data_IF_192452944815
#
_entry.id   IF_192452944815
#
_cell.length_a   1.000
_cell.length_b   1.000
_cell.length_c   1.000
_cell.angle_alpha   90.00
_cell.angle_beta   90.00
_cell.angle_gamma   90.00
#
_symmetry.space_group_name_H-M   'P 1'
#
loop_
_entity.id
_entity.type
_entity.pdbx_description
1 polymer ?
#
# COMPACT_ATOMS: atom_id res chain seq x y z
N UNK A 1 44.04 -31.48 -9.30
CA UNK A 1 43.08 -31.24 -8.83
C UNK A 1 42.72 -30.00 -8.93
N UNK A 2 42.36 -28.92 -10.29
CA UNK A 2 41.94 -27.87 -10.70
C UNK A 2 40.76 -27.30 -9.68
N UNK A 3 40.96 -26.29 -8.79
CA UNK A 3 39.23 -25.78 -8.55
C UNK A 3 38.55 -25.43 -9.53
N UNK A 4 37.30 -25.74 -10.18
CA UNK A 4 36.53 -24.85 -10.90
C UNK A 4 35.94 -23.09 -10.41
N UNK A 5 35.93 -22.38 -11.32
CA UNK A 5 34.99 -21.15 -11.22
C UNK A 5 34.11 -21.17 -11.39
N UNK A 6 32.90 -21.05 -9.70
CA UNK A 6 31.65 -21.03 -9.69
C UNK A 6 31.49 -19.48 -10.43
N UNK A 7 30.98 -19.42 -11.87
CA UNK A 7 31.08 -18.24 -11.77
C UNK A 7 29.41 -18.07 -12.27
N UNK A 8 28.48 -17.40 -10.77
CA UNK A 8 27.39 -17.56 -10.73
C UNK A 8 27.29 -16.26 -12.40
N UNK A 9 26.73 -16.63 -13.16
CA UNK A 9 26.01 -15.52 -13.91
C UNK A 9 24.42 -15.09 -13.48
N UNK A 10 24.97 -14.14 -13.12
CA UNK A 10 23.78 -13.13 -12.73
C UNK A 10 22.89 -12.95 -14.08
N UNK A 11 21.63 -14.26 -14.59
CA UNK A 11 20.94 -13.68 -15.68
C UNK A 11 19.99 -12.73 -15.41
N UNK A 12 21.13 -11.13 -16.14
CA UNK A 12 19.88 -10.18 -16.06
C UNK A 12 18.52 -10.37 -17.00
N UNK A 13 17.53 -10.99 -16.13
CA UNK A 13 16.60 -11.46 -17.12
C UNK A 13 16.09 -9.77 -17.60
N UNK A 14 15.82 -10.02 -18.64
CA UNK A 14 15.08 -9.15 -19.82
C UNK A 14 14.13 -8.23 -18.98
N UNK A 15 13.93 -6.67 -18.84
CA UNK A 15 12.95 -6.30 -18.39
C UNK A 15 11.37 -6.46 -18.93
N UNK A 16 10.33 -6.85 -17.71
CA UNK A 16 8.80 -6.94 -18.58
C UNK A 16 8.73 -5.66 -19.29
N UNK A 17 8.24 -5.81 -20.12
CA UNK A 17 7.76 -5.38 -21.18
C UNK A 17 6.13 -4.91 -20.53
N UNK A 18 5.46 -5.89 -19.75
CA UNK A 18 4.09 -5.71 -19.41
C UNK A 18 4.38 -4.99 -18.04
N UNK A 19 3.27 -3.92 -18.05
CA UNK A 19 4.06 -2.72 -16.77
C UNK A 19 2.93 -3.46 -15.94
N UNK A 20 2.00 -3.91 -15.92
CA UNK A 20 1.07 -4.86 -14.66
C UNK A 20 2.10 -6.01 -14.23
N UNK A 21 3.01 -7.07 -15.34
CA UNK A 21 3.60 -7.71 -14.21
C UNK A 21 4.80 -7.10 -13.61
N UNK A 22 5.30 -5.84 -14.06
CA UNK A 22 6.15 -5.15 -13.19
C UNK A 22 5.71 -4.88 -12.25
N UNK A 23 4.52 -4.14 -12.16
CA UNK A 23 4.25 -3.15 -11.13
C UNK A 23 3.95 -4.30 -10.00
N UNK A 24 3.14 -5.04 -10.57
CA UNK A 24 2.96 -6.20 -9.46
C UNK A 24 4.09 -7.40 -8.28
N UNK A 25 5.14 -7.33 -9.30
CA UNK A 25 6.22 -7.81 -8.87
C UNK A 25 7.23 -7.21 -8.18
N UNK A 26 7.24 -5.25 -8.25
CA UNK A 26 7.74 -4.64 -7.05
C UNK A 26 6.82 -4.33 -5.95
N UNK A 27 5.38 -4.32 -6.11
CA UNK A 27 4.50 -4.52 -4.96
C UNK A 27 4.65 -5.22 -4.04
N UNK A 28 4.90 -6.47 -4.63
CA UNK A 28 4.87 -8.05 -3.60
C UNK A 28 6.49 -7.57 -2.86
N UNK A 29 7.27 -7.18 -3.95
CA UNK A 29 8.76 -7.31 -2.63
C UNK A 29 8.73 -5.93 -1.78
N UNK A 30 8.14 -4.95 -2.15
CA UNK A 30 7.88 -3.55 -1.24
C UNK A 30 6.96 -4.54 -0.06
N UNK A 31 6.02 -4.68 -0.22
CA UNK A 31 5.38 -5.65 0.68
C UNK A 31 5.76 -6.33 1.49
N UNK A 32 6.43 -7.24 0.95
CA UNK A 32 8.11 -7.86 2.30
C UNK A 32 8.53 -6.99 3.12
N UNK A 33 9.54 -6.14 2.45
CA UNK A 33 10.08 -5.05 3.18
C UNK A 33 9.47 -4.56 4.07
N UNK A 34 8.40 -3.90 3.92
CA UNK A 34 7.47 -3.68 4.86
C UNK A 34 6.97 -4.41 5.95
N UNK A 35 6.52 -5.33 5.48
CA UNK A 35 6.06 -7.02 6.62
C UNK A 35 7.05 -6.96 7.65
N UNK A 36 8.70 -7.11 7.52
CA UNK A 36 9.58 -7.46 7.71
C UNK A 36 9.74 -6.49 8.63
N UNK A 37 9.86 -5.55 8.63
CA UNK A 37 10.13 -4.17 9.45
C UNK A 37 9.16 -3.75 10.13
N UNK A 38 7.70 -4.05 10.07
CA UNK A 38 7.02 -3.53 10.76
C UNK A 38 6.43 -5.24 12.31
N UNK A 39 6.96 -6.43 11.59
CA UNK A 39 6.96 -7.24 12.21
C UNK A 39 7.31 -7.07 13.85
N UNK A 40 8.00 -6.19 14.46
CA UNK A 40 8.54 -5.45 15.60
C UNK A 40 7.09 -5.04 16.35
N UNK A 41 6.16 -4.45 15.43
CA UNK A 41 4.87 -3.91 16.16
C UNK A 41 3.64 -4.78 15.76
N UNK A 42 3.81 -5.63 15.43
CA UNK A 42 2.82 -6.95 14.68
C UNK A 42 1.74 -6.09 14.16
N UNK A 43 1.74 -5.61 13.15
CA UNK A 43 1.54 -5.14 11.83
C UNK A 43 1.89 -5.79 10.60
N UNK A 44 1.10 -5.65 10.02
CA UNK A 44 1.26 -5.76 8.32
C UNK A 44 1.29 -4.54 7.24
N UNK A 45 1.96 -4.62 6.31
CA UNK A 45 2.36 -3.35 5.77
C UNK A 45 0.95 -2.42 5.37
N UNK A 46 -0.04 -3.85 5.19
CA UNK A 46 -1.35 -3.64 4.26
C UNK A 46 -2.11 -3.30 5.59
N UNK A 47 -1.95 -3.39 6.87
CA UNK A 47 -2.38 -2.78 7.90
C UNK A 47 -2.10 -1.21 8.41
N UNK A 48 -0.76 -0.94 7.96
CA UNK A 48 -0.74 0.25 8.72
C UNK A 48 -1.14 1.03 7.89
N UNK A 49 -0.83 0.55 6.12
CA UNK A 49 -1.74 1.58 5.37
C UNK A 49 -3.19 1.81 5.86
N UNK A 50 -3.86 0.80 5.90
CA UNK A 50 -5.40 1.43 6.37
C UNK A 50 -5.24 2.22 7.55
N UNK A 51 -4.58 2.09 8.60
CA UNK A 51 -4.44 3.09 9.76
C UNK A 51 -3.93 4.65 9.62
N UNK A 52 -3.48 4.45 8.29
CA UNK A 52 -2.80 5.97 8.06
C UNK A 52 -3.81 6.47 7.02
N UNK A 53 -4.25 6.01 6.25
CA UNK A 53 -5.62 6.37 5.59
C UNK A 53 -6.75 6.84 6.22
N UNK A 54 -7.43 5.77 7.34
CA UNK A 54 -8.46 6.52 8.21
C UNK A 54 -7.86 7.46 9.21
N UNK A 55 -7.03 8.16 9.50
CA UNK A 55 -6.21 9.17 10.15
C UNK A 55 -6.43 10.29 9.24
N UNK A 56 -5.93 10.00 7.85
CA UNK A 56 -6.00 11.32 6.86
C UNK A 56 -6.99 11.66 6.62
N UNK A 57 -7.77 11.00 6.37
CA UNK A 57 -9.22 11.21 6.45
C UNK A 57 -9.98 11.77 7.09
N UNK A 58 -10.25 11.00 8.47
CA UNK A 58 -10.24 11.35 9.71
C UNK A 58 -12.11 10.87 9.30
N UNK A 59 -12.18 9.43 10.12
CA UNK A 59 -13.30 8.74 10.26
C UNK A 59 -14.06 8.47 8.93
N UNK A 60 -13.45 8.24 7.70
CA UNK A 60 -13.96 8.06 6.63
C UNK A 60 -15.26 6.72 6.73
N UNK A 61 -16.00 7.05 5.54
CA UNK A 61 -17.09 6.32 5.51
C UNK A 61 -16.32 4.83 4.95
N UNK A 62 -17.09 3.69 4.75
CA UNK A 62 -16.38 2.03 4.20
C UNK A 62 -15.79 2.46 2.78
N UNK A 63 -17.15 3.27 1.95
CA UNK A 63 -17.08 3.87 0.64
C UNK A 63 -16.05 4.78 0.34
N UNK A 64 -15.81 5.35 1.19
CA UNK A 64 -14.44 6.64 0.75
C UNK A 64 -13.39 5.99 0.76
N UNK A 65 -12.96 5.34 2.42
CA UNK A 65 -11.89 4.16 2.73
C UNK A 65 -11.54 3.57 1.39
N UNK A 66 -12.35 2.79 0.75
CA UNK A 66 -12.23 1.88 -0.26
C UNK A 66 -11.79 2.39 -1.51
N UNK A 67 -12.52 4.12 -2.06
CA UNK A 67 -11.94 4.85 -3.28
C UNK A 67 -10.42 5.53 -2.76
N UNK A 68 -10.43 5.96 -1.84
CA UNK A 68 -8.78 6.15 -1.31
C UNK A 68 -7.66 4.99 -1.60
N UNK A 69 -8.26 3.97 -1.67
CA UNK A 69 -7.44 2.86 -1.52
C UNK A 69 -7.15 1.43 -2.80
N UNK A 70 -7.96 2.56 -3.77
CA UNK A 70 -8.29 1.74 -5.39
C UNK A 70 -9.10 0.37 -4.55
N UNK A 71 -10.20 0.23 -3.68
CA UNK A 71 -9.77 -1.50 -3.44
C UNK A 71 -12.16 -1.74 -3.70
N UNK A 72 -12.12 -2.55 -3.42
CA UNK A 72 -13.35 -2.80 -3.39
C UNK A 72 -14.02 -2.76 -2.06
N UNK A 73 -15.06 -2.78 -1.49
CA UNK A 73 -15.98 -2.38 -0.80
C UNK A 73 -15.79 -4.25 0.81
N UNK A 74 -15.87 -5.15 -0.61
CA UNK A 74 -15.53 -6.92 0.30
C UNK A 74 -14.13 -7.01 0.31
N UNK A 75 -13.26 -6.54 -0.45
CA UNK A 75 -11.55 -6.55 -0.26
C UNK A 75 -10.89 -5.83 0.82
N UNK A 76 -11.89 -4.77 1.12
CA UNK A 76 -11.54 -3.42 2.18
C UNK A 76 -12.46 -4.22 3.34
N UNK A 77 -13.14 -4.98 3.45
CA UNK A 77 -13.46 -5.51 4.67
C UNK A 77 -12.94 -6.54 4.85
N UNK A 78 -12.57 -7.21 4.53
CA UNK A 78 -11.75 -8.68 4.65
C UNK A 78 -10.88 -8.26 5.22
N UNK A 79 -9.69 -7.21 4.83
CA UNK A 79 -8.26 -6.24 5.15
C UNK A 79 -8.73 -5.60 6.44
N UNK A 80 -9.96 -5.14 7.08
CA UNK A 80 -10.25 -4.56 8.35
C UNK A 80 -10.73 -5.24 9.22
N UNK A 81 -10.95 -6.87 8.97
CA UNK A 81 -11.20 -7.72 9.98
C UNK A 81 -10.24 -7.87 11.50
N UNK A 82 -9.05 -7.92 10.79
CA UNK A 82 -7.76 -8.06 12.01
C UNK A 82 -7.88 -6.90 12.69
N UNK A 83 -7.85 -5.80 12.25
CA UNK A 83 -8.07 -4.57 13.27
C UNK A 83 -9.29 -3.85 13.52
N UNK A 84 -9.86 -4.54 13.61
CA UNK A 84 -11.29 -4.82 14.43
C UNK A 84 -11.33 -5.48 15.62
N UNK A 85 -11.01 -6.74 14.66
CA UNK A 85 -10.45 -8.05 16.16
C UNK A 85 -9.76 -7.59 17.33
N UNK A 86 -8.05 -7.32 16.79
CA UNK A 86 -7.24 -6.21 17.65
C UNK A 86 -7.83 -5.30 18.06
N UNK A 87 -8.70 -4.91 17.83
CA UNK A 87 -8.93 -3.55 18.71
C UNK A 87 -8.86 -2.48 17.93
N UNK A 88 -7.71 -2.14 17.13
CA UNK A 88 -7.13 -0.95 16.41
C UNK A 88 -8.19 -0.30 15.86
N UNK A 89 -9.85 -0.35 15.07
CA UNK A 89 -10.42 0.27 14.20
C UNK A 89 -11.70 -0.30 15.05
N UNK A 90 -12.75 0.84 14.73
CA UNK A 90 -14.23 0.08 15.07
C UNK A 90 -15.08 1.18 13.77
N UNK A 91 -16.18 0.33 13.61
CA UNK A 91 -17.36 0.77 12.90
C UNK A 91 -18.42 1.12 13.70
N UNK A 92 -18.76 3.08 13.26
CA UNK A 92 -19.69 3.19 13.92
C UNK A 92 -20.93 3.30 12.58
N UNK A 93 -22.46 3.82 12.72
CA UNK A 93 -22.87 3.66 12.22
C UNK A 93 -22.86 5.22 11.81
N UNK A 94 -23.12 5.53 10.51
CA UNK A 94 -22.89 6.88 10.07
C UNK A 94 -24.58 7.74 10.45
N UNK A 95 -23.86 8.91 11.33
CA UNK A 95 -25.48 9.71 11.72
C UNK A 95 -26.49 9.93 10.80
N UNK A 96 -26.03 10.23 9.20
CA UNK A 96 -26.79 10.98 8.52
C UNK A 96 -27.11 9.95 7.20
N UNK A 97 -26.35 8.84 7.25
CA UNK A 97 -27.10 7.73 6.58
C UNK A 97 -26.72 6.36 7.55
N UNK A 98 -27.86 5.91 8.32
CA UNK A 98 -27.93 4.58 8.70
C UNK A 98 -27.15 3.30 8.20
N UNK A 99 -27.31 3.01 6.81
CA UNK A 99 -26.70 1.88 5.97
C UNK A 99 -25.40 2.15 5.46
N UNK A 100 -24.84 3.35 5.89
CA UNK A 100 -23.44 3.65 5.83
C UNK A 100 -22.71 3.06 7.36
N UNK A 101 -21.65 2.79 7.23
CA UNK A 101 -20.64 2.59 8.43
C UNK A 101 -19.71 3.06 8.30
N UNK A 102 -19.00 4.07 9.29
CA UNK A 102 -18.07 5.20 9.42
C UNK A 102 -16.61 4.07 10.23
N UNK A 103 -15.39 4.43 9.67
CA UNK A 103 -14.21 3.62 9.96
C UNK A 103 -13.52 4.52 11.16
N UNK A 104 -13.08 4.19 11.93
CA UNK A 104 -12.63 5.04 13.38
C UNK A 104 -11.63 4.15 14.02
N UNK A 105 -10.10 5.37 14.42
CA UNK A 105 -9.25 4.42 15.25
C UNK A 105 -9.67 4.88 16.62
N UNK A 106 -9.41 3.88 17.37
CA UNK A 106 -9.55 3.39 18.72
C UNK A 106 -8.35 4.34 19.68
N UNK A 107 -8.53 4.58 20.54
CA UNK A 107 -7.65 5.14 21.34
C UNK A 107 -5.94 3.95 21.05
N UNK A 108 -6.10 2.78 21.70
CA UNK A 108 -5.06 2.09 20.81
C UNK A 108 -4.50 1.58 19.54
N UNK A 109 -5.45 2.12 18.56
CA UNK A 109 -4.88 1.95 17.07
C UNK A 109 -4.70 3.14 16.46
N UNK A 110 -4.70 4.45 17.23
CA UNK A 110 -3.64 5.67 17.48
C UNK A 110 -2.27 5.55 17.88
N UNK A 111 -2.17 5.08 19.52
CA UNK A 111 -0.90 4.70 19.91
C UNK A 111 -0.15 3.52 18.84
N UNK A 112 -0.80 2.29 18.31
CA UNK A 112 -0.39 1.42 17.26
C UNK A 112 0.40 2.25 16.32
N UNK A 113 -0.49 3.02 15.77
CA UNK A 113 -0.31 4.23 14.66
C UNK A 113 0.78 4.75 14.60
N UNK A 114 1.14 5.24 15.96
CA UNK A 114 2.18 6.14 16.40
C UNK A 114 3.72 4.99 16.45
N UNK A 115 3.28 3.99 17.09
CA UNK A 115 4.56 3.15 17.15
C UNK A 115 5.33 3.11 15.52
N UNK A 116 4.49 2.43 14.36
CA UNK A 116 4.65 2.25 13.46
C UNK A 116 4.89 3.21 12.54
N UNK A 117 4.51 4.50 12.84
CA UNK A 117 5.29 5.45 12.22
C UNK A 117 6.43 6.01 12.60
N UNK A 118 7.03 5.14 13.47
CA UNK A 118 8.42 5.12 13.55
C UNK A 118 9.49 4.83 12.88
N UNK A 119 8.66 3.07 12.75
CA UNK A 119 9.53 2.36 11.87
C UNK A 119 9.11 2.61 10.38
N UNK A 120 8.27 3.09 10.05
CA UNK A 120 8.02 3.42 8.25
C UNK A 120 9.01 4.90 8.34
N UNK A 121 9.55 5.24 9.00
CA UNK A 121 10.47 6.55 8.48
C UNK A 121 11.81 5.95 8.41
N UNK A 122 12.00 5.15 9.08
CA UNK A 122 13.30 4.16 9.10
C UNK A 122 13.14 3.90 7.29
N UNK A 123 12.14 2.67 6.97
CA UNK A 123 12.21 2.43 5.81
C UNK A 123 12.15 3.34 4.46
N UNK A 124 11.79 4.24 4.98
CA UNK A 124 11.98 5.23 4.06
C UNK A 124 12.71 6.20 3.39
N UNK A 125 13.55 6.27 4.84
CA UNK A 125 14.93 6.88 4.67
C UNK A 125 15.73 5.95 4.34
N UNK A 126 16.10 4.66 4.43
CA UNK A 126 16.38 3.67 3.63
C UNK A 126 16.24 3.10 2.43
N UNK A 127 15.13 3.54 1.84
CA UNK A 127 14.53 3.57 0.63
C UNK A 127 15.18 4.38 -0.40
N UNK A 128 14.86 5.96 0.30
CA UNK A 128 15.89 7.14 -0.78
C UNK A 128 16.78 6.65 -0.11
N UNK A 129 17.85 6.27 0.17
CA UNK A 129 19.09 6.43 0.27
C UNK A 129 19.99 4.57 -0.73
N UNK A 130 18.70 3.67 -0.79
CA UNK A 130 19.05 2.82 -1.60
C UNK A 130 18.87 3.27 -3.44
N UNK A 131 17.68 3.98 -3.35
CA UNK A 131 17.39 4.08 -4.66
C UNK A 131 17.35 5.74 -5.12
N UNK A 132 18.24 6.39 -4.27
CA UNK A 132 18.66 8.07 -4.58
C UNK A 132 17.03 8.59 -4.15
N UNK A 133 17.02 10.08 -3.87
CA UNK A 133 16.10 11.29 -3.36
C UNK A 133 15.21 11.41 -4.33
N UNK A 134 15.98 11.88 -5.39
CA UNK A 134 15.00 12.05 -6.59
C UNK A 134 14.66 11.21 -7.01
N UNK A 135 15.27 9.58 -7.68
CA UNK A 135 14.60 8.68 -8.35
C UNK A 135 13.31 8.08 -7.51
N UNK A 136 13.18 8.19 -6.50
CA UNK A 136 12.47 8.07 -4.74
C UNK A 136 11.24 8.73 -4.97
N UNK A 137 11.21 10.16 -4.87
CA UNK A 137 10.23 11.18 -5.61
C UNK A 137 9.51 10.55 -7.19
N UNK A 138 10.05 10.64 -7.81
CA UNK A 138 9.50 10.65 -9.45
C UNK A 138 8.42 9.18 -9.10
N UNK A 139 9.50 8.18 -8.37
CA UNK A 139 8.70 6.97 -8.56
C UNK A 139 7.18 7.17 -8.15
N UNK A 140 7.04 7.56 -6.85
CA UNK A 140 6.25 8.43 -5.81
C UNK A 140 4.90 9.16 -6.81
N UNK A 141 5.82 10.19 -7.26
CA UNK A 141 4.15 10.83 -8.26
C UNK A 141 4.15 10.02 -9.50
N UNK A 142 5.26 9.01 -9.97
CA UNK A 142 4.46 8.06 -11.18
C UNK A 142 3.40 7.00 -10.93
N UNK A 143 3.48 6.71 -9.62
CA UNK A 143 2.76 5.28 -9.33
C UNK A 143 1.70 6.00 -8.77
N UNK A 144 1.27 7.30 -7.94
CA UNK A 144 0.35 8.65 -7.84
C UNK A 144 -0.32 8.74 -8.70
N UNK A 145 0.29 8.83 -10.10
CA UNK A 145 -0.48 9.28 -11.19
C UNK A 145 -1.09 8.11 -11.95
N UNK A 146 -0.82 6.91 -11.87
CA UNK A 146 -1.38 6.08 -12.38
C UNK A 146 -2.33 4.99 -11.32
N UNK A 147 -2.03 5.70 -10.49
CA UNK A 147 -3.16 4.88 -9.03
C UNK A 147 -4.57 5.94 -9.69
N UNK A 148 -4.73 7.25 -10.18
CA UNK A 148 -5.42 8.13 -10.04
C UNK A 148 -6.37 7.57 -10.97
N UNK A 149 -7.94 8.48 -10.91
CA UNK A 149 -9.02 8.01 -11.36
C UNK A 149 -8.91 8.59 -13.13
N UNK A 150 -8.34 10.18 -13.06
CA UNK A 150 -8.08 10.45 -14.27
C UNK A 150 -7.07 9.61 -15.34
N UNK A 151 -6.13 8.90 -14.91
CA UNK A 151 -5.25 8.17 -15.76
C UNK A 151 -6.29 6.65 -16.33
N UNK A 152 -7.20 6.32 -14.86
CA UNK A 152 -8.10 5.12 -15.16
C UNK A 152 -8.97 5.64 -16.89
N UNK A 153 -9.43 6.68 -16.66
CA UNK A 153 -10.30 6.90 -17.45
C UNK A 153 -9.68 7.45 -19.03
N UNK A 154 -8.19 7.88 -18.93
CA UNK A 154 -7.36 8.35 -20.36
C UNK A 154 -7.23 7.01 -21.15
N UNK A 155 -6.81 5.88 -20.18
CA UNK A 155 -6.64 4.72 -20.32
C UNK A 155 -7.59 3.79 -21.33
N UNK A 156 -8.84 4.04 -21.06
CA UNK A 156 -10.37 3.37 -21.08
C UNK A 156 -10.53 3.88 -22.99
N UNK A 157 -10.27 6.02 -23.13
CA UNK A 157 -10.35 5.82 -24.13
C UNK A 157 -9.28 5.68 -24.99
N UNK A 158 -7.95 5.91 -24.95
CA UNK A 158 -7.09 5.27 -25.59
C UNK A 158 -7.27 3.76 -26.21
N UNK A 159 -7.59 2.80 -25.14
CA UNK A 159 -7.95 1.55 -25.93
C UNK A 159 -8.58 1.08 -26.63
N UNK A 160 -9.97 2.17 -26.61
CA UNK A 160 -11.21 1.90 -27.59
C UNK A 160 -10.88 2.64 -28.69
N UNK A 161 -9.85 3.60 -28.84
CA UNK A 161 -9.09 4.37 -30.03
C UNK A 161 -8.50 3.52 -30.91
N UNK A 162 -7.95 2.08 -30.37
CA UNK A 162 -7.01 1.19 -30.92
C UNK A 162 -7.61 0.57 -31.62
N UNK A 163 -9.47 0.12 -30.96
CA UNK A 163 -9.81 -1.07 -31.45
C UNK A 163 -10.50 -0.48 -32.62
#
# INVERSE_FOLDING_TARGET
MKPHPHTSEQRHKSPSVCINAAIRRAARRMGQIYDDAFEECGLRATQYSLLVQIDRVGTPTMRVLAEHLVMDLSALGHTLKPLIRDGLVELVVDERDRRSRRVHLTKDGRIKLEEARAIWKKVQLSFDDAFGKDGAAQLRSTLDLIASPDFSERMTIVFHSIS
#
